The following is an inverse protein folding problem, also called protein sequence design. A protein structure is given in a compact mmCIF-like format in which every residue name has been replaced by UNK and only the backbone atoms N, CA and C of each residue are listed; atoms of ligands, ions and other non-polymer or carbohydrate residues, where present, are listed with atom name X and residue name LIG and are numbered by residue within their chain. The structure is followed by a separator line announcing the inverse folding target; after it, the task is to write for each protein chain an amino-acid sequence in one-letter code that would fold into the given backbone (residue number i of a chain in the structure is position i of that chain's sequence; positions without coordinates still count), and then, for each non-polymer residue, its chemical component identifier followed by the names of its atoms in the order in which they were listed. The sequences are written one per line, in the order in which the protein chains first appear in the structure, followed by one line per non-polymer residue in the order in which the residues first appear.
data_IF_938599495090
#
_entry.id   IF_938599495090
#
_cell.length_a   1.000
_cell.length_b   1.000
_cell.length_c   1.000
_cell.angle_alpha   90.00
_cell.angle_beta   90.00
_cell.angle_gamma   90.00
#
_symmetry.space_group_name_H-M   'P 1'
#
loop_
_entity.id
_entity.type
_entity.pdbx_description
1 polymer ?
#
# COMPACT_ATOMS: atom_id res chain seq x y z
N UNK A 1 12.40 28.77 -13.65
CA UNK A 1 11.72 28.61 -14.71
C UNK A 1 12.54 26.75 -14.29
N UNK A 2 11.72 26.05 -13.77
CA UNK A 2 12.08 24.60 -13.21
C UNK A 2 11.60 24.13 -14.50
N UNK A 3 12.96 23.20 -15.05
CA UNK A 3 12.35 22.30 -16.44
C UNK A 3 11.51 21.04 -16.10
N UNK A 4 10.21 21.71 -17.06
CA UNK A 4 9.25 20.14 -16.35
C UNK A 4 9.72 18.66 -16.76
N UNK A 5 10.78 18.49 -17.14
CA UNK A 5 11.34 17.15 -17.50
C UNK A 5 11.78 16.12 -16.31
N UNK A 6 11.87 17.10 -15.09
CA UNK A 6 12.79 16.47 -13.98
C UNK A 6 11.61 15.70 -13.39
N UNK A 7 10.27 16.15 -13.30
CA UNK A 7 9.20 16.15 -12.37
C UNK A 7 8.48 14.69 -13.51
N UNK A 8 8.75 14.57 -14.68
CA UNK A 8 8.62 13.35 -15.34
C UNK A 8 8.77 12.30 -15.19
N UNK A 9 10.22 12.23 -14.60
CA UNK A 9 11.02 11.20 -13.96
C UNK A 9 10.62 10.31 -13.00
N UNK A 10 10.38 10.94 -12.22
CA UNK A 10 10.16 10.74 -10.34
C UNK A 10 8.73 9.60 -10.87
N UNK A 11 7.54 10.47 -11.93
CA UNK A 11 6.64 10.01 -11.88
C UNK A 11 6.66 8.25 -12.90
N UNK A 12 7.61 8.14 -13.51
CA UNK A 12 7.72 6.99 -14.42
C UNK A 12 8.59 6.21 -13.44
N UNK A 13 9.61 6.58 -12.57
CA UNK A 13 9.91 5.80 -11.67
C UNK A 13 9.07 4.92 -10.46
N UNK A 14 8.41 6.29 -9.77
CA UNK A 14 7.77 5.88 -8.62
C UNK A 14 6.29 6.44 -8.97
N UNK A 15 5.26 5.63 -9.31
CA UNK A 15 4.22 6.34 -9.42
C UNK A 15 3.00 6.65 -8.83
N UNK A 16 3.02 6.14 -7.59
CA UNK A 16 2.53 5.68 -6.30
C UNK A 16 3.06 7.14 -5.44
N UNK A 17 4.61 6.85 -5.13
CA UNK A 17 4.39 7.97 -4.22
C UNK A 17 4.32 9.76 -4.97
N UNK A 18 4.64 9.89 -6.00
CA UNK A 18 4.11 10.67 -6.76
C UNK A 18 2.88 11.20 -6.56
N UNK A 19 1.70 10.62 -6.59
CA UNK A 19 0.51 10.29 -7.14
C UNK A 19 0.04 11.17 -5.14
N UNK A 20 0.68 9.84 -4.35
CA UNK A 20 0.11 10.05 -3.57
C UNK A 20 0.53 11.23 -2.20
N UNK A 21 2.12 11.42 -2.90
CA UNK A 21 2.91 12.69 -2.19
C UNK A 21 1.82 14.09 -2.51
N UNK A 22 1.43 13.93 -4.05
CA UNK A 22 0.65 15.22 -4.47
C UNK A 22 -1.13 15.40 -3.50
N UNK A 23 -1.57 14.30 -3.34
CA UNK A 23 -2.46 13.91 -3.07
C UNK A 23 -2.30 14.80 -1.45
N UNK A 24 -1.47 14.29 -0.53
CA UNK A 24 -0.78 14.74 0.94
C UNK A 24 -0.52 15.75 0.64
N UNK A 25 0.18 16.19 0.07
CA UNK A 25 1.20 17.11 0.18
C UNK A 25 2.09 16.60 1.27
N UNK A 26 2.72 15.59 1.38
CA UNK A 26 3.58 15.09 2.42
C UNK A 26 4.74 14.51 1.17
N UNK A 27 5.60 14.28 1.74
CA UNK A 27 7.00 13.30 0.56
C UNK A 27 7.35 13.81 -0.42
N UNK A 28 7.02 14.99 -1.00
CA UNK A 28 7.38 15.75 -1.92
C UNK A 28 7.89 16.23 -2.33
N UNK A 29 9.32 16.17 -1.44
CA UNK A 29 10.24 17.20 -1.46
C UNK A 29 11.54 16.50 -1.92
N UNK A 30 12.26 16.72 -2.77
CA UNK A 30 13.30 16.15 -3.52
C UNK A 30 14.15 16.61 -2.47
N UNK A 31 14.68 17.02 -1.32
CA UNK A 31 15.83 17.42 -0.60
C UNK A 31 16.12 16.11 0.21
N UNK A 32 14.65 15.21 0.72
CA UNK A 32 15.14 13.88 1.01
C UNK A 32 14.88 12.88 0.55
N UNK A 33 15.97 11.50 1.24
CA UNK A 33 16.27 10.36 0.61
C UNK A 33 15.14 9.80 0.00
N UNK A 34 14.62 8.79 -1.19
CA UNK A 34 13.76 8.55 -1.47
C UNK A 34 13.12 7.31 -0.35
N UNK A 35 13.94 6.71 -0.18
CA UNK A 35 13.49 5.37 1.74
C UNK A 35 12.52 6.67 2.63
N UNK A 36 13.36 7.82 2.68
CA UNK A 36 13.08 8.62 3.50
C UNK A 36 11.11 9.06 3.24
N UNK A 37 11.04 9.53 2.12
CA UNK A 37 10.03 10.02 1.53
C UNK A 37 8.94 8.76 1.47
N UNK A 38 9.54 7.93 1.21
CA UNK A 38 8.47 6.45 1.13
C UNK A 38 7.72 6.55 2.44
N UNK A 39 9.25 6.23 3.51
CA UNK A 39 8.37 6.07 5.07
C UNK A 39 7.45 7.49 5.54
N UNK A 40 7.78 8.57 5.53
CA UNK A 40 7.10 9.62 5.49
C UNK A 40 5.40 9.91 5.62
N UNK A 41 5.23 8.76 3.87
CA UNK A 41 4.18 9.32 3.05
C UNK A 41 3.50 7.76 3.92
N UNK A 42 3.85 6.24 4.30
CA UNK A 42 4.20 5.60 4.87
C UNK A 42 3.05 5.98 6.52
N UNK A 43 3.77 6.52 7.00
CA UNK A 43 3.54 7.04 8.39
C UNK A 43 2.13 7.89 8.07
N UNK A 44 2.49 8.78 7.43
CA UNK A 44 1.11 9.38 7.17
C UNK A 44 -0.02 8.55 6.76
N UNK A 45 -0.43 8.30 6.13
CA UNK A 45 -1.47 7.41 5.73
C UNK A 45 -1.68 6.50 6.73
N UNK A 46 -0.97 5.63 7.72
CA UNK A 46 -0.97 4.89 9.09
C UNK A 46 -1.74 6.06 9.98
N UNK A 47 -1.19 6.86 10.12
CA UNK A 47 -2.12 8.25 11.32
C UNK A 47 -3.22 7.78 10.94
N UNK A 48 -3.92 8.72 9.34
CA UNK A 48 -4.66 9.01 8.88
C UNK A 48 -5.51 7.33 9.14
N UNK A 49 -5.60 6.15 9.07
CA UNK A 49 -6.15 5.10 9.01
C UNK A 49 -6.40 4.83 10.74
N UNK A 50 -5.51 5.43 11.64
CA UNK A 50 -5.34 5.49 13.36
C UNK A 50 -6.58 6.74 13.66
N UNK A 51 -6.51 7.62 13.17
CA UNK A 51 -8.14 8.88 13.29
C UNK A 51 -9.01 8.62 12.73
N UNK A 52 -8.97 7.73 11.88
CA UNK A 52 -10.26 7.62 11.23
C UNK A 52 -11.06 6.21 11.97
N UNK A 53 -10.13 5.56 12.57
CA UNK A 53 -10.56 4.38 13.18
C UNK A 53 -11.16 5.06 15.01
N UNK A 54 -10.34 6.27 15.60
CA UNK A 54 -11.42 6.99 16.87
C UNK A 54 -12.24 7.89 16.32
N UNK A 55 -12.69 7.98 14.63
CA UNK A 55 -13.76 8.36 14.55
C UNK A 55 -14.88 7.81 13.80
N UNK A 56 -14.59 6.58 13.46
CA UNK A 56 -15.84 5.35 13.70
C UNK A 56 -16.23 5.16 15.09
N UNK A 57 -15.26 4.78 15.78
CA UNK A 57 -15.45 4.82 17.13
C UNK A 57 -16.59 5.39 17.94
N UNK A 58 -15.93 6.79 17.86
CA UNK A 58 -16.50 7.67 18.07
C UNK A 58 -18.00 8.24 17.81
N UNK A 59 -17.84 7.03 16.01
CA UNK A 59 -19.60 7.82 15.76
C UNK A 59 -20.52 6.84 16.14
N UNK A 60 -19.98 5.64 16.47
CA UNK A 60 -20.54 4.22 16.74
C UNK A 60 -21.12 4.74 18.32
N UNK A 61 -20.15 5.33 19.07
CA UNK A 61 -20.59 5.74 20.70
C UNK A 61 -21.61 6.53 20.72
N UNK A 62 -21.86 7.34 19.61
CA UNK A 62 -22.81 8.28 19.51
C UNK A 62 -24.13 7.55 18.89
N UNK A 63 -24.00 6.81 18.30
CA UNK A 63 -24.93 5.70 17.83
C UNK A 63 -26.17 5.31 19.16
N UNK A 64 -24.94 4.79 20.33
CA UNK A 64 -25.86 4.53 21.40
C UNK A 64 -26.59 5.48 22.33
N UNK A 65 -26.31 6.41 22.25
CA UNK A 65 -26.89 8.03 22.93
C UNK A 65 -27.67 8.90 22.15
N UNK A 66 -27.71 8.12 20.63
CA UNK A 66 -28.85 9.42 19.89
C UNK A 66 -30.37 8.12 19.70
N UNK A 67 -31.40 9.31 19.82
CA UNK A 67 -32.53 9.18 20.16
C UNK A 67 -33.70 8.97 19.18
N UNK A 68 -33.00 10.34 18.55
CA UNK A 68 -33.73 10.87 17.18
C UNK A 68 -32.85 10.07 16.02
N UNK A 69 -34.23 10.32 14.87
CA UNK A 69 -34.50 9.82 13.93
C UNK A 69 -32.97 10.71 13.02
N UNK A 70 -33.44 12.02 13.16
CA UNK A 70 -32.27 13.23 12.21
C UNK A 70 -30.77 12.53 13.21
N UNK A 71 -30.38 12.79 14.51
CA UNK A 71 -28.87 12.07 14.42
C UNK A 71 -28.58 10.80 14.05
N UNK A 72 -29.38 9.67 14.72
CA UNK A 72 -29.35 8.21 13.81
C UNK A 72 -28.90 8.81 12.44
N UNK A 73 -29.42 9.04 11.53
CA UNK A 73 -29.41 9.25 10.27
C UNK A 73 -27.92 9.75 9.48
N UNK A 74 -27.58 11.22 10.72
CA UNK A 74 -26.41 11.56 10.29
C UNK A 74 -25.24 10.91 10.96
N UNK A 75 -25.26 9.76 11.60
CA UNK A 75 -24.65 9.08 12.71
C UNK A 75 -24.00 7.95 11.86
N UNK A 76 -25.11 7.15 10.94
CA UNK A 76 -24.97 6.09 10.08
C UNK A 76 -24.48 6.82 8.68
N UNK A 77 -24.29 8.06 8.52
CA UNK A 77 -23.72 8.58 7.37
C UNK A 77 -22.28 8.77 7.66
N UNK A 78 -21.81 9.28 9.10
CA UNK A 78 -20.48 9.46 9.42
C UNK A 78 -19.78 8.29 9.12
N UNK A 79 -20.49 6.89 9.99
CA UNK A 79 -19.63 5.85 10.22
C UNK A 79 -20.03 5.44 8.74
N UNK A 80 -20.72 5.34 7.36
CA UNK A 80 -20.23 5.21 6.22
C UNK A 80 -18.62 5.56 5.84
N UNK A 81 -19.15 7.01 5.80
CA UNK A 81 -18.28 8.08 5.29
C UNK A 81 -16.61 7.53 5.89
N UNK A 82 -16.80 7.30 7.34
CA UNK A 82 -15.59 6.76 7.46
C UNK A 82 -14.55 5.16 7.37
N UNK A 83 -15.74 4.32 7.06
CA UNK A 83 -15.29 3.10 6.72
C UNK A 83 -15.16 3.30 5.23
N UNK A 84 -15.90 4.37 3.89
CA UNK A 84 -15.07 4.26 3.16
C UNK A 84 -13.86 4.79 3.00
N UNK A 85 -13.53 5.87 3.75
CA UNK A 85 -12.31 6.46 3.96
C UNK A 85 -10.71 5.46 4.60
N UNK A 86 -11.27 4.98 5.30
CA UNK A 86 -10.83 3.78 6.03
C UNK A 86 -10.51 2.40 4.79
N UNK A 87 -11.08 2.19 4.03
CA UNK A 87 -10.87 1.54 2.55
C UNK A 87 -10.21 2.03 1.77
N UNK A 88 -10.20 2.95 1.60
CA UNK A 88 -9.41 4.02 0.49
C UNK A 88 -8.10 4.20 0.80
N UNK A 89 -7.96 4.48 2.69
CA UNK A 89 -6.73 4.75 3.14
C UNK A 89 -5.74 3.32 3.42
N UNK A 90 -6.53 2.25 3.26
CA UNK A 90 -5.97 0.52 3.39
C UNK A 90 -5.25 0.15 1.98
N UNK A 91 -5.98 0.61 0.85
CA UNK A 91 -5.31 -0.02 -0.56
C UNK A 91 -4.35 1.20 -1.01
N UNK A 92 -4.25 2.32 -0.18
CA UNK A 92 -2.91 3.34 -1.02
C UNK A 92 -2.18 3.04 -0.44
N UNK A 93 -2.34 2.41 1.31
CA UNK A 93 -1.20 1.99 2.03
C UNK A 93 -0.85 0.56 1.50
N UNK A 94 -1.67 -0.59 0.97
CA UNK A 94 -0.97 -1.69 -0.05
C UNK A 94 0.15 -0.93 -1.11
N UNK A 95 -0.65 -0.48 -1.59
CA UNK A 95 -0.13 0.05 -2.84
C UNK A 95 1.13 0.90 -2.56
N UNK A 96 1.58 1.36 -1.46
CA UNK A 96 3.41 2.48 -1.47
C UNK A 96 3.43 1.08 -0.88
N UNK A 97 3.45 -0.23 0.70
CA UNK A 97 4.24 -1.36 0.96
C UNK A 97 4.65 -1.39 -0.62
N UNK A 98 3.77 -2.08 -1.57
CA UNK A 98 4.43 -2.93 -2.84
C UNK A 98 5.49 -1.92 -3.80
N UNK A 99 5.25 -0.65 -3.89
CA UNK A 99 6.35 -0.18 -4.36
C UNK A 99 7.82 -0.01 -3.81
N UNK A 100 7.77 0.23 -2.03
CA UNK A 100 8.62 -0.06 -1.35
C UNK A 100 9.32 -1.18 -1.52
N UNK A 101 8.68 -2.13 -1.30
CA UNK A 101 9.04 -3.80 -1.96
C UNK A 101 10.35 -3.80 -3.16
N UNK A 102 9.15 -3.47 -3.81
CA UNK A 102 9.78 -3.32 -5.33
C UNK A 102 10.80 -2.29 -5.63
N UNK A 103 11.26 -1.37 -4.86
CA UNK A 103 12.23 -0.39 -4.81
C UNK A 103 13.28 -0.33 -3.47
N UNK A 104 13.52 -1.20 -2.79
CA UNK A 104 14.44 -2.14 -1.83
C UNK A 104 14.77 -3.38 -2.40
N UNK A 105 13.88 -4.03 -3.22
CA UNK A 105 14.71 -5.14 -4.32
C UNK A 105 15.34 -5.13 -5.00
N UNK A 106 15.89 -3.71 -5.54
CA UNK A 106 16.30 -3.48 -6.90
C UNK A 106 17.80 -2.51 -6.43
N UNK A 107 18.82 -3.45 -6.16
CA UNK A 107 20.25 -2.65 -5.81
C UNK A 107 20.49 -1.93 -6.76
N UNK A 108 20.43 -0.38 -7.02
CA UNK A 108 20.57 0.57 -6.82
C UNK A 108 21.27 0.53 -7.79
N UNK A 109 21.25 0.63 -9.62
CA UNK A 109 21.79 0.49 -10.79
C UNK A 109 21.56 1.94 -11.00
N UNK A 110 22.32 2.77 -11.87
CA UNK A 110 21.93 3.44 -12.78
C UNK A 110 21.89 3.50 -13.91
N UNK A 111 20.83 4.03 -14.62
CA UNK A 111 20.21 4.28 -15.75
C UNK A 111 21.13 3.34 -17.09
N UNK A 112 20.48 2.74 -18.05
CA UNK A 112 20.34 2.34 -18.93
C UNK A 112 21.69 1.16 -19.10
N UNK A 113 21.24 0.20 -19.53
CA UNK A 113 21.88 -0.59 -20.88
C UNK A 113 20.74 -1.76 -21.36
N UNK A 114 20.49 -1.95 -22.67
CA UNK A 114 20.15 -2.53 -23.41
C UNK A 114 21.46 -3.89 -23.07
N UNK A 115 21.19 -5.09 -23.33
CA UNK A 115 21.68 -6.17 -23.83
C UNK A 115 22.08 -7.74 -23.21
N UNK A 116 21.60 -8.73 -23.76
CA UNK A 116 21.59 -9.96 -23.70
C UNK A 116 22.28 -10.18 -22.08
N UNK A 117 21.22 -11.79 -22.36
CA UNK A 117 21.23 -12.10 -20.92
C UNK A 117 22.28 -13.30 -20.64
N UNK A 118 22.74 -13.78 -19.27
CA UNK A 118 23.75 -14.78 -18.92
C UNK A 118 23.39 -15.06 -17.65
N UNK A 119 22.65 -15.90 -16.83
CA UNK A 119 23.14 -17.07 -15.64
C UNK A 119 22.77 -16.63 -14.26
N UNK A 120 21.70 -16.86 -13.58
CA UNK A 120 21.58 -17.40 -12.83
C UNK A 120 23.11 -17.87 -12.02
N UNK A 121 23.34 -17.68 -10.30
CA UNK A 121 22.49 -18.29 -9.71
C UNK A 121 22.41 -17.65 -7.87
N UNK A 122 21.51 -18.62 -6.73
CA UNK A 122 21.78 -18.59 -5.89
C UNK A 122 20.95 -17.38 -4.64
N UNK A 123 19.94 -17.90 -4.28
CA UNK A 123 18.81 -17.61 -2.68
C UNK A 123 19.64 -17.85 -1.86
N UNK A 124 19.73 -17.34 -0.54
CA UNK A 124 18.76 -18.35 0.13
C UNK A 124 17.87 -17.35 1.25
N UNK A 125 16.82 -17.70 1.67
CA UNK A 125 16.05 -17.71 2.72
C UNK A 125 15.74 -16.39 3.58
N UNK A 126 14.72 -15.93 3.64
CA UNK A 126 14.11 -16.11 5.32
C UNK A 126 12.99 -15.00 5.16
N UNK A 127 11.47 -15.32 5.47
CA UNK A 127 10.26 -15.39 6.28
C UNK A 127 10.15 -13.42 6.39
N UNK A 128 8.60 -13.34 6.32
CA UNK A 128 7.04 -13.07 6.85
C UNK A 128 6.38 -12.58 6.50
N UNK A 129 5.73 -12.85 6.09
CA UNK A 129 4.16 -12.40 5.55
C UNK A 129 2.97 -11.21 6.68
N UNK A 130 2.02 -10.79 6.56
CA UNK A 130 0.64 -11.11 5.44
C UNK A 130 -0.11 -9.97 5.05
N UNK A 131 -0.65 -9.63 4.11
CA UNK A 131 -2.28 -9.90 4.05
C UNK A 131 -3.04 -9.63 2.59
N UNK A 132 -2.61 -10.56 1.64
CA UNK A 132 -3.02 -11.12 0.65
C UNK A 132 -3.09 -12.75 0.47
N UNK A 133 -2.85 -13.15 1.51
CA UNK A 133 -1.92 -14.53 1.55
C UNK A 133 -3.35 -15.58 0.82
N UNK A 134 -4.04 -15.05 1.57
CA UNK A 134 -5.59 -16.49 1.60
C UNK A 134 -5.99 -17.08 0.21
N UNK A 135 -5.67 -15.77 -0.81
CA UNK A 135 -6.15 -16.86 -2.08
C UNK A 135 -4.85 -17.26 -2.64
N UNK A 136 -3.42 -16.87 -2.83
CA UNK A 136 -2.48 -17.23 -3.63
C UNK A 136 -1.96 -18.59 -2.75
N UNK A 137 -2.16 -18.63 -1.29
CA UNK A 137 -1.67 -19.72 -0.63
C UNK A 137 -2.66 -20.78 -1.01
N UNK A 138 -4.53 -20.55 -1.10
CA UNK A 138 -4.98 -21.54 -1.35
C UNK A 138 -5.07 -21.96 -2.74
N UNK A 139 -4.58 -21.15 -4.06
CA UNK A 139 -4.31 -21.58 -5.15
C UNK A 139 -2.88 -23.15 -5.08
N UNK A 140 -2.01 -22.16 -4.56
CA UNK A 140 -1.13 -22.98 -4.31
C UNK A 140 -1.25 -24.07 -3.47
N UNK A 141 -1.64 -24.59 -2.55
CA UNK A 141 -1.73 -25.53 -1.33
C UNK A 141 -3.22 -26.55 -2.15
N UNK A 142 -4.09 -26.00 -3.29
CA UNK A 142 -4.67 -26.95 -4.17
C UNK A 142 -3.72 -27.53 -5.68
N UNK A 143 -2.73 -26.62 -5.91
CA UNK A 143 -2.02 -27.17 -6.78
C UNK A 143 -0.83 -28.31 -6.33
N UNK A 144 -0.24 -28.09 -5.33
CA UNK A 144 0.49 -28.98 -4.76
C UNK A 144 -0.33 -30.22 -4.10
N UNK A 145 -1.72 -30.34 -3.93
CA UNK A 145 -2.09 -31.92 -3.23
C UNK A 145 -2.69 -32.29 -4.96
N UNK A 146 -2.74 -31.50 -5.99
CA UNK A 146 -3.07 -32.32 -7.30
C UNK A 146 -1.88 -33.09 -7.55
N UNK A 147 -0.86 -32.60 -7.52
CA UNK A 147 0.56 -32.92 -7.89
C UNK A 147 0.87 -34.25 -7.19
N UNK A 148 0.92 -34.44 -6.23
CA UNK A 148 1.03 -35.45 -5.10
C UNK A 148 0.24 -36.24 -5.32
N UNK A 149 -1.26 -36.57 -6.00
CA UNK A 149 -1.84 -37.39 -6.25
C UNK A 149 -1.76 -38.32 -7.58
N UNK A 150 -0.84 -37.09 -8.34
CA UNK A 150 -0.19 -37.89 -9.54
C UNK A 150 1.18 -39.33 -9.08
N UNK A 151 1.83 -38.43 -8.17
CA UNK A 151 3.06 -39.03 -7.80
C UNK A 151 2.56 -40.71 -7.19
N UNK A 152 1.90 -40.59 -6.55
CA UNK A 152 0.76 -41.80 -5.81
C UNK A 152 0.46 -42.74 -6.59
N UNK A 153 -0.08 -42.36 -7.92
CA UNK A 153 -0.70 -43.81 -9.00
C UNK A 153 0.40 -44.08 -9.78
#
# INVERSE_FOLDING_TARGET
MADSSYYQGDYISHPVLFELSHKYGVGGSDQMPLPARLDELREHIRREIRKELKIKAGAENLRLVATDRKALAHVATLVKQANNKLSELQVELQELESQIILTQGQPSSPQLNHCNGQDTPLSPMDSSSPSQEGLFTDLRLVSLEKQLNIELK
#
